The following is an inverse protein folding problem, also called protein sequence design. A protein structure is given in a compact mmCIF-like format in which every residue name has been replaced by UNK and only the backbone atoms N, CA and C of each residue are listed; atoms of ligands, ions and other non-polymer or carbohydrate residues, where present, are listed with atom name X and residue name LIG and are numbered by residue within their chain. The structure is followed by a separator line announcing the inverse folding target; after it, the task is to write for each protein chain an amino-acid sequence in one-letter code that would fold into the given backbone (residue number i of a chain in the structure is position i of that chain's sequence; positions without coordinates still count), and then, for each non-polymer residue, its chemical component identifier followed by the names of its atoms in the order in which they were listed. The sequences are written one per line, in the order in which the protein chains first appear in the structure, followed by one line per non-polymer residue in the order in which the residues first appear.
data_IF_950397285222
#
_entry.id   IF_950397285222
#
_cell.length_a   1.000
_cell.length_b   1.000
_cell.length_c   1.000
_cell.angle_alpha   90.00
_cell.angle_beta   90.00
_cell.angle_gamma   90.00
#
_symmetry.space_group_name_H-M   'P 1'
#
loop_
_entity.id
_entity.type
_entity.pdbx_description
1 polymer ?
#
# COMPACT_ATOMS: atom_id res chain seq x y z
N UNK A 1 -12.48 -25.76 56.27
CA UNK A 1 -11.63 -25.18 55.41
C UNK A 1 -10.81 -26.27 54.35
N UNK A 2 -11.01 -25.26 52.72
CA UNK A 2 -10.77 -24.29 52.28
C UNK A 2 -9.19 -24.93 51.63
N UNK A 3 -8.91 -25.16 50.60
CA UNK A 3 -9.37 -24.64 49.18
C UNK A 3 -8.81 -25.24 47.96
N UNK A 4 -9.55 -25.62 46.56
CA UNK A 4 -9.30 -26.27 45.80
C UNK A 4 -7.76 -25.11 45.13
N UNK A 5 -6.37 -25.86 44.25
CA UNK A 5 -5.96 -24.86 43.45
C UNK A 5 -6.56 -24.53 41.74
N UNK A 6 -6.53 -23.65 41.87
CA UNK A 6 -7.12 -23.53 40.50
C UNK A 6 -5.72 -23.19 39.62
N UNK A 7 -5.78 -23.21 38.28
CA UNK A 7 -5.02 -22.82 37.00
C UNK A 7 -4.96 -21.57 36.68
N UNK A 8 -4.02 -20.56 36.99
CA UNK A 8 -4.40 -19.37 36.62
C UNK A 8 -4.04 -19.23 34.86
N UNK A 9 -5.06 -19.18 34.57
CA UNK A 9 -5.61 -18.11 33.10
C UNK A 9 -5.24 -16.68 33.60
N UNK A 10 -4.60 -16.17 33.05
CA UNK A 10 -4.59 -14.83 32.68
C UNK A 10 -5.49 -14.07 31.85
N UNK A 11 -7.07 -13.97 31.95
CA UNK A 11 -7.96 -13.27 31.69
C UNK A 11 -7.35 -12.14 31.79
N UNK A 12 -7.25 -11.28 30.11
CA UNK A 12 -7.48 -9.71 29.94
C UNK A 12 -8.36 -9.27 30.32
N UNK A 13 -8.99 -7.99 31.18
CA UNK A 13 -10.35 -7.37 31.50
C UNK A 13 -10.50 -6.71 30.05
N UNK A 14 -11.90 -7.49 29.97
CA UNK A 14 -12.42 -6.32 28.85
C UNK A 14 -13.70 -5.48 29.60
N UNK A 15 -13.84 -4.06 29.85
CA UNK A 15 -14.41 -3.28 30.18
C UNK A 15 -15.42 -2.30 28.88
N UNK A 16 -16.87 -2.95 28.91
CA UNK A 16 -17.81 -2.54 27.89
C UNK A 16 -18.31 -0.90 28.21
N UNK A 17 -18.03 0.11 27.60
CA UNK A 17 -18.66 1.20 27.75
C UNK A 17 -19.53 1.42 26.75
N UNK A 18 -20.68 1.43 27.11
CA UNK A 18 -22.21 1.75 26.67
C UNK A 18 -22.47 3.11 26.86
N UNK A 19 -22.49 3.89 25.57
CA UNK A 19 -23.44 5.05 25.67
C UNK A 19 -24.10 5.16 24.66
N UNK A 20 -25.81 5.32 24.78
CA UNK A 20 -26.39 6.07 23.88
C UNK A 20 -26.99 6.78 23.92
N UNK A 21 -27.13 7.33 22.83
CA UNK A 21 -28.77 7.33 22.87
C UNK A 21 -29.87 6.95 21.50
N UNK A 22 -31.09 6.23 21.72
CA UNK A 22 -32.07 6.65 20.70
C UNK A 22 -32.24 6.31 19.39
N UNK A 23 -32.68 5.15 19.47
CA UNK A 23 -33.68 4.40 18.31
C UNK A 23 -33.52 5.51 16.73
N UNK A 24 -33.56 3.83 15.42
CA UNK A 24 -34.19 3.11 15.19
C UNK A 24 -33.66 2.30 14.27
N UNK A 25 -34.49 1.44 13.40
CA UNK A 25 -34.74 0.09 13.31
C UNK A 25 -33.31 -0.99 12.56
N UNK A 26 -33.58 -1.77 13.48
CA UNK A 26 -32.99 -3.40 11.87
C UNK A 26 -32.48 -3.26 10.84
N UNK A 27 -31.50 -3.81 10.77
CA UNK A 27 -30.99 -4.18 9.33
C UNK A 27 -30.08 -5.59 9.97
N UNK A 28 -30.86 -6.73 10.03
CA UNK A 28 -29.38 -7.66 10.15
C UNK A 28 -29.31 -8.85 9.44
N UNK A 29 -28.11 -8.08 8.68
CA UNK A 29 -27.00 -9.25 7.76
C UNK A 29 -25.73 -8.84 7.86
N UNK A 30 -25.09 -8.44 9.20
CA UNK A 30 -23.60 -8.47 9.05
C UNK A 30 -23.64 -10.06 9.85
N UNK A 31 -22.75 -10.91 9.12
CA UNK A 31 -21.85 -11.98 9.57
C UNK A 31 -21.13 -11.33 9.55
N UNK A 32 -20.47 -11.44 11.26
CA UNK A 32 -19.40 -11.27 11.29
C UNK A 32 -18.43 -12.42 11.62
N UNK A 33 -17.58 -12.85 10.94
CA UNK A 33 -16.67 -13.43 10.84
C UNK A 33 -15.45 -13.09 12.10
N UNK A 34 -15.49 -14.15 12.99
CA UNK A 34 -15.11 -13.86 14.44
C UNK A 34 -13.22 -14.42 13.96
N UNK A 35 -12.18 -13.58 13.88
CA UNK A 35 -10.49 -13.35 13.99
C UNK A 35 -10.19 -12.62 14.69
N UNK A 36 -8.93 -13.01 15.63
CA UNK A 36 -8.61 -12.35 16.86
C UNK A 36 -8.11 -10.93 16.67
N UNK A 37 -8.46 -10.58 15.80
CA UNK A 37 -7.79 -9.19 14.66
C UNK A 37 -8.42 -7.94 14.59
N UNK A 38 -9.58 -8.01 15.17
CA UNK A 38 -10.48 -6.81 14.58
C UNK A 38 -10.50 -6.30 16.17
N UNK A 39 -9.85 -4.63 16.06
CA UNK A 39 -9.90 -3.33 17.11
C UNK A 39 -11.12 -2.52 15.92
N UNK A 40 -11.97 -2.35 16.10
CA UNK A 40 -12.90 -1.03 15.92
C UNK A 40 -12.63 -0.03 17.14
N UNK A 41 -11.80 0.46 16.99
CA UNK A 41 -11.19 2.01 17.27
C UNK A 41 -12.88 2.51 17.02
N UNK A 42 -13.50 3.42 17.70
CA UNK A 42 -14.24 4.90 17.40
C UNK A 42 -13.14 5.64 17.68
N UNK A 43 -12.22 5.78 17.07
CA UNK A 43 -11.17 7.51 17.49
C UNK A 43 -12.27 8.09 16.73
N UNK A 44 -12.32 9.18 17.29
CA UNK A 44 -12.93 10.43 17.26
C UNK A 44 -12.46 11.37 15.58
N UNK A 45 -12.47 11.17 14.89
CA UNK A 45 -12.31 12.14 14.10
C UNK A 45 -12.81 13.85 14.20
N UNK A 46 -12.42 14.51 14.15
CA UNK A 46 -13.34 16.14 13.91
C UNK A 46 -12.91 15.98 12.40
N UNK A 47 -14.45 16.10 12.05
CA UNK A 47 -15.13 16.28 10.50
C UNK A 47 -15.32 15.05 9.63
N UNK A 48 -15.87 14.15 10.17
CA UNK A 48 -16.63 13.01 9.34
C UNK A 48 -17.94 13.25 8.59
N UNK A 49 -17.99 12.90 7.63
CA UNK A 49 -19.37 13.08 6.82
C UNK A 49 -19.52 12.01 7.25
N UNK A 50 -21.13 11.30 7.33
CA UNK A 50 -21.49 10.75 8.28
C UNK A 50 -21.65 9.26 7.36
N UNK A 51 -21.36 9.27 6.44
CA UNK A 51 -21.46 8.21 4.95
C UNK A 51 -20.66 6.88 5.09
N UNK A 52 -19.22 7.54 5.30
CA UNK A 52 -17.59 7.12 5.32
C UNK A 52 -17.48 6.53 6.71
N UNK A 53 -17.30 4.88 6.38
CA UNK A 53 -16.51 4.39 7.43
C UNK A 53 -15.81 3.24 6.99
N UNK A 54 -14.44 3.88 8.28
CA UNK A 54 -13.23 3.61 8.03
C UNK A 54 -12.34 2.58 9.06
N UNK A 55 -11.80 1.52 8.47
CA UNK A 55 -11.29 0.70 9.04
C UNK A 55 -9.92 0.60 9.57
N UNK A 56 -9.15 1.08 10.80
CA UNK A 56 -7.85 1.45 10.70
C UNK A 56 -7.18 0.19 11.51
N UNK A 57 -6.03 -0.16 11.22
CA UNK A 57 -5.47 -1.16 11.63
C UNK A 57 -4.67 -0.82 12.72
N UNK A 58 -4.59 -1.73 13.83
CA UNK A 58 -3.58 -2.13 14.84
C UNK A 58 -3.02 -3.09 14.98
N UNK A 59 -1.38 -2.73 15.43
CA UNK A 59 -0.52 -4.10 15.58
C UNK A 59 -0.45 -3.72 17.10
N UNK A 60 0.34 -4.70 18.13
CA UNK A 60 0.65 -4.01 19.76
C UNK A 60 0.18 -2.69 20.01
N UNK A 61 0.72 -1.80 20.53
CA UNK A 61 0.42 -0.52 20.55
C UNK A 61 0.80 0.78 18.92
N UNK A 62 0.96 -0.01 18.03
CA UNK A 62 1.17 0.86 16.86
C UNK A 62 0.13 0.94 16.07
N UNK A 63 -0.41 2.20 15.64
CA UNK A 63 -1.38 2.30 14.81
C UNK A 63 -1.03 2.56 13.32
N UNK A 64 -1.44 2.09 12.29
CA UNK A 64 -1.79 2.24 11.17
C UNK A 64 -2.25 3.33 10.63
N UNK A 65 -2.16 4.20 9.46
CA UNK A 65 -2.44 5.63 8.93
C UNK A 65 -2.69 5.09 7.74
N UNK A 66 -2.64 4.04 7.34
CA UNK A 66 -4.01 3.61 6.08
C UNK A 66 -5.69 3.22 6.72
N UNK A 67 -6.08 4.23 5.57
CA UNK A 67 -7.62 4.28 5.64
C UNK A 67 -8.16 3.27 4.60
N UNK A 68 -9.02 2.12 5.22
CA UNK A 68 -9.70 0.98 4.55
C UNK A 68 -11.20 1.28 4.15
N UNK A 69 -11.61 1.03 3.34
CA UNK A 69 -12.69 1.90 2.71
C UNK A 69 -13.13 0.95 1.58
N UNK A 70 -14.85 0.65 1.80
CA UNK A 70 -15.19 -0.08 0.73
C UNK A 70 -16.02 0.73 -0.49
N UNK A 71 -15.26 1.20 -1.82
CA UNK A 71 -15.91 2.20 -2.28
C UNK A 71 -16.95 1.75 -3.15
N UNK A 72 -17.43 2.79 -3.44
CA UNK A 72 -18.76 2.82 -4.48
C UNK A 72 -18.80 1.92 -5.03
N UNK A 73 -18.62 1.30 -6.23
CA UNK A 73 -18.15 0.01 -7.01
C UNK A 73 -17.30 -1.01 -6.11
N UNK A 74 -17.86 -2.51 -6.32
CA UNK A 74 -17.66 -3.39 -5.03
C UNK A 74 -15.46 -3.04 -5.58
N UNK A 75 -15.29 -2.57 -4.39
CA UNK A 75 -13.47 -2.35 -4.35
C UNK A 75 -13.26 -2.57 -3.08
N UNK A 76 -12.18 -2.07 -2.42
CA UNK A 76 -11.21 -2.01 -1.74
C UNK A 76 -10.69 -0.71 -1.81
N UNK A 77 -10.92 0.56 -1.23
CA UNK A 77 -10.02 1.75 -1.08
C UNK A 77 -8.68 2.03 -0.31
N UNK A 78 -7.89 1.97 -0.38
CA UNK A 78 -6.49 1.90 0.47
C UNK A 78 -5.82 3.86 0.88
N UNK A 79 -6.36 4.05 1.53
CA UNK A 79 -6.13 5.55 1.72
C UNK A 79 -4.81 5.92 2.66
N UNK A 80 -3.39 5.88 2.39
CA UNK A 80 -2.47 6.46 2.65
C UNK A 80 -2.64 7.91 3.03
N UNK A 81 -2.79 8.03 4.98
CA UNK A 81 -3.36 9.13 5.34
C UNK A 81 -1.92 9.81 6.21
N UNK A 82 -1.08 10.24 5.98
CA UNK A 82 0.17 10.38 7.04
C UNK A 82 1.00 11.88 6.23
N UNK A 83 0.10 12.82 6.10
CA UNK A 83 0.69 13.73 5.73
C UNK A 83 1.43 14.61 6.09
N UNK A 84 2.43 14.32 7.21
CA UNK A 84 2.62 15.17 7.62
C UNK A 84 4.33 14.95 7.56
N UNK A 85 4.46 13.43 7.17
CA UNK A 85 5.52 12.49 6.51
C UNK A 85 5.40 12.26 5.32
N UNK A 86 4.46 12.76 4.43
CA UNK A 86 4.38 12.25 2.94
C UNK A 86 4.04 11.21 2.66
N UNK A 87 3.35 10.67 3.48
CA UNK A 87 2.79 9.16 3.33
C UNK A 87 4.05 8.54 3.34
N UNK A 88 5.12 8.69 3.99
CA UNK A 88 6.08 7.81 4.28
C UNK A 88 5.31 6.17 4.82
N UNK A 89 5.45 5.07 4.82
CA UNK A 89 5.09 3.88 5.34
C UNK A 89 5.74 3.65 5.74
N UNK A 90 5.14 3.17 7.70
CA UNK A 90 5.67 1.84 8.60
C UNK A 90 5.52 0.98 8.18
N UNK A 91 5.82 -0.26 9.42
CA UNK A 91 5.84 -1.30 9.28
C UNK A 91 4.30 -2.02 9.36
N UNK A 92 3.59 -1.28 10.27
CA UNK A 92 2.40 -1.32 10.69
C UNK A 92 1.59 -1.01 9.17
N UNK A 93 2.09 0.21 8.35
CA UNK A 93 1.04 1.00 7.11
C UNK A 93 1.17 -0.49 6.49
N UNK A 94 2.33 -1.33 5.89
CA UNK A 94 2.32 -2.10 5.13
C UNK A 94 1.24 -3.42 5.59
N UNK A 95 1.90 -3.79 6.56
CA UNK A 95 1.10 -4.56 7.54
C UNK A 95 -0.66 -4.54 7.28
N UNK A 96 -1.02 -3.20 7.31
CA UNK A 96 -2.49 -3.28 7.15
C UNK A 96 -2.72 -3.03 5.78
N UNK A 97 -1.88 -2.91 4.59
CA UNK A 97 -2.32 -2.80 3.20
C UNK A 97 -2.22 -3.85 2.87
N UNK A 98 -1.66 -5.15 3.47
CA UNK A 98 -1.33 -6.42 2.96
C UNK A 98 -2.65 -7.24 3.70
N UNK A 99 -2.96 -7.14 4.55
CA UNK A 99 -3.78 -7.62 5.46
C UNK A 99 -5.16 -6.93 4.84
N UNK A 100 -5.68 -5.89 4.40
CA UNK A 100 -7.24 -5.86 4.01
C UNK A 100 -6.80 -5.97 2.54
N UNK A 101 -5.56 -6.41 1.80
CA UNK A 101 -5.43 -7.35 0.42
C UNK A 101 -5.85 -8.39 0.79
N UNK A 102 -5.70 -9.28 1.69
CA UNK A 102 -5.77 -10.64 1.87
C UNK A 102 -7.10 -10.87 2.26
N UNK A 103 -7.94 -9.81 2.99
CA UNK A 103 -9.26 -10.06 2.99
C UNK A 103 -9.72 -10.06 1.89
N UNK A 104 -9.86 -9.18 0.87
CA UNK A 104 -11.21 -9.31 -0.39
C UNK A 104 -10.21 -9.52 -1.38
N UNK A 105 -9.33 -11.02 -1.26
CA UNK A 105 -8.63 -11.22 -2.56
C UNK A 105 -8.93 -10.94 -3.81
N UNK A 106 -10.08 -11.36 -4.47
CA UNK A 106 -10.54 -11.26 -5.61
C UNK A 106 -10.96 -9.65 -5.88
N UNK A 107 -11.11 -8.72 -5.14
CA UNK A 107 -11.74 -7.51 -4.92
C UNK A 107 -10.60 -6.64 -5.83
N UNK A 108 -11.08 -5.77 -6.56
CA UNK A 108 -10.05 -4.62 -6.95
C UNK A 108 -9.47 -3.94 -5.34
N UNK A 109 -8.45 -3.75 -5.82
CA UNK A 109 -8.57 -2.87 -4.67
C UNK A 109 -7.39 -1.23 -5.54
N UNK A 110 -7.83 -0.10 -4.67
CA UNK A 110 -7.49 1.22 -5.23
C UNK A 110 -6.53 1.66 -3.81
N UNK A 111 -5.10 2.19 -4.39
CA UNK A 111 -4.44 2.84 -3.13
C UNK A 111 -4.30 4.45 -4.00
N UNK A 112 -4.45 4.80 -2.70
CA UNK A 112 -4.48 6.15 -3.22
C UNK A 112 -3.69 7.16 -1.66
N UNK A 113 -3.63 8.47 -1.77
CA UNK A 113 -3.66 9.58 -0.79
C UNK A 113 -4.87 10.16 -0.32
N UNK A 114 -5.30 10.08 0.92
CA UNK A 114 -6.60 11.18 1.65
C UNK A 114 -6.08 12.58 1.52
N UNK A 115 -4.89 12.70 0.98
CA UNK A 115 -4.71 14.24 0.71
C UNK A 115 -3.64 14.82 -0.62
N UNK A 116 -4.93 15.64 -1.59
CA UNK A 116 -4.63 15.95 -2.46
C UNK A 116 -2.87 16.67 -2.65
N UNK A 117 -2.52 16.29 -3.63
CA UNK A 117 -1.13 16.64 -4.59
C UNK A 117 -0.23 15.72 -3.93
N UNK A 118 -0.20 14.64 -2.94
CA UNK A 118 0.67 13.96 -2.52
C UNK A 118 0.04 12.39 -2.67
N UNK A 119 1.44 11.79 -2.48
CA UNK A 119 1.25 9.91 -3.12
C UNK A 119 2.18 9.08 -2.00
N UNK A 120 2.98 9.27 -2.00
CA UNK A 120 4.01 8.48 -1.04
C UNK A 120 5.38 8.50 -1.35
N UNK A 121 6.17 8.79 -0.26
CA UNK A 121 7.15 9.37 0.06
C UNK A 121 8.17 7.80 -0.15
N UNK A 122 7.81 6.88 0.21
CA UNK A 122 8.07 5.85 0.47
C UNK A 122 8.15 5.21 2.00
N UNK A 123 9.48 4.50 2.27
CA UNK A 123 9.54 4.18 3.74
C UNK A 123 9.95 5.00 4.66
N UNK A 124 9.15 4.98 5.64
CA UNK A 124 9.61 5.89 7.00
C UNK A 124 11.11 5.63 7.20
N UNK A 125 11.68 6.80 7.21
CA UNK A 125 13.59 6.74 7.76
C UNK A 125 13.73 7.68 9.17
N UNK A 126 12.52 7.55 9.66
CA UNK A 126 12.30 7.87 11.53
C UNK A 126 12.02 6.65 12.25
N UNK A 127 12.82 5.49 11.72
CA UNK A 127 13.04 4.27 12.96
C UNK A 127 14.60 4.01 12.69
N UNK A 128 14.67 2.78 13.32
CA UNK A 128 16.18 2.48 13.98
C UNK A 128 16.31 1.54 12.59
N UNK A 129 17.53 1.48 12.08
CA UNK A 129 18.34 0.75 11.42
C UNK A 129 17.69 -0.62 10.92
N UNK A 130 17.86 -1.34 12.16
CA UNK A 130 16.77 -2.78 11.59
C UNK A 130 15.94 -2.49 11.46
N UNK A 131 15.21 -1.89 12.06
CA UNK A 131 13.55 -1.62 11.61
C UNK A 131 13.34 -1.00 10.29
N UNK A 132 14.52 -0.61 9.21
CA UNK A 132 14.28 0.32 7.93
C UNK A 132 14.86 -1.23 7.49
N UNK A 133 15.58 -2.27 7.49
CA UNK A 133 15.85 -3.04 7.33
C UNK A 133 14.23 -4.58 7.06
N UNK A 134 13.98 -4.33 8.26
CA UNK A 134 12.56 -5.05 8.20
C UNK A 134 11.62 -4.01 7.55
N UNK A 135 11.68 -3.33 7.40
CA UNK A 135 10.50 -2.24 6.71
C UNK A 135 10.71 -2.67 5.14
N UNK A 136 11.80 -2.28 4.61
CA UNK A 136 12.91 -2.78 3.15
C UNK A 136 11.78 -4.18 2.75
N UNK A 137 12.28 -5.13 3.30
CA UNK A 137 12.05 -6.58 2.96
C UNK A 137 10.40 -6.67 2.92
N UNK A 138 9.52 -5.78 3.97
CA UNK A 138 8.48 -6.17 4.04
C UNK A 138 7.59 -5.57 3.21
N UNK A 139 8.15 -3.98 2.77
CA UNK A 139 7.62 -3.57 1.51
C UNK A 139 8.10 -4.46 0.44
N UNK A 140 9.06 -5.07 -0.12
CA UNK A 140 8.86 -6.26 -1.14
C UNK A 140 8.30 -7.22 -1.10
N UNK A 141 7.82 -7.63 -0.08
CA UNK A 141 6.59 -8.73 0.21
C UNK A 141 5.10 -8.23 -0.59
N UNK A 142 4.65 -6.44 0.06
CA UNK A 142 3.71 -6.34 -0.56
C UNK A 142 4.06 -6.16 -2.11
N UNK A 143 4.94 -5.34 -2.50
CA UNK A 143 4.70 -5.59 -3.89
C UNK A 143 4.31 -6.86 -4.40
N UNK A 144 5.00 -8.27 -4.51
CA UNK A 144 5.05 -9.15 -4.33
C UNK A 144 3.29 -9.70 -4.42
N UNK A 145 2.62 -9.70 -3.43
CA UNK A 145 1.39 -9.73 -2.95
C UNK A 145 0.44 -9.08 -4.04
N UNK A 146 1.09 -7.73 -4.38
CA UNK A 146 0.45 -6.83 -5.24
C UNK A 146 0.57 -7.44 -6.65
N UNK A 147 1.42 -8.30 -6.84
CA UNK A 147 1.53 -8.96 -8.54
C UNK A 147 1.13 -10.15 -8.39
N UNK A 148 0.68 -11.08 -6.66
CA UNK A 148 0.28 -12.42 -7.12
C UNK A 148 -1.07 -12.40 -6.75
N UNK A 149 -1.82 -11.55 -6.46
CA UNK A 149 -2.78 -11.67 -6.08
C UNK A 149 -4.34 -11.73 -7.76
N UNK A 150 -5.04 -12.44 -7.33
CA UNK A 150 -5.91 -12.16 -7.86
C UNK A 150 -7.14 -11.10 -8.24
N UNK A 151 -7.24 -10.37 -7.63
CA UNK A 151 -7.80 -8.89 -7.62
C UNK A 151 -7.33 -7.73 -8.49
N UNK A 152 -7.25 -7.07 -9.36
CA UNK A 152 -6.64 -5.68 -9.69
C UNK A 152 -6.21 -4.77 -8.39
N UNK A 153 -5.15 -4.40 -8.71
CA UNK A 153 -4.48 -3.30 -8.09
C UNK A 153 -4.58 -1.92 -8.70
N UNK A 154 -4.69 -0.46 -8.40
CA UNK A 154 -5.37 0.55 -8.92
C UNK A 154 -4.20 1.61 -8.15
N UNK A 155 -3.33 2.08 -8.98
CA UNK A 155 -2.65 3.79 -7.71
C UNK A 155 -3.17 4.95 -8.67
N UNK A 156 -3.95 5.35 -7.83
CA UNK A 156 -4.22 6.75 -7.91
C UNK A 156 -3.21 7.47 -7.52
N UNK A 157 -2.72 8.19 -8.55
CA UNK A 157 -0.99 9.37 -8.21
C UNK A 157 -1.85 10.39 -8.65
N UNK A 158 -1.77 11.20 -7.81
CA UNK A 158 -1.87 12.81 -7.58
C UNK A 158 -0.81 13.74 -7.09
N UNK A 159 0.26 12.91 -6.97
CA UNK A 159 1.39 14.14 -6.39
C UNK A 159 2.86 12.91 -6.60
N UNK A 160 3.78 13.53 -5.51
CA UNK A 160 5.14 12.60 -5.66
C UNK A 160 4.82 11.12 -5.56
N UNK A 161 5.57 10.40 -5.93
CA UNK A 161 5.70 9.09 -5.61
C UNK A 161 7.30 8.80 -5.58
N UNK A 162 7.83 8.28 -4.48
CA UNK A 162 9.29 8.05 -4.03
C UNK A 162 9.98 6.97 -3.84
N UNK A 163 10.66 6.36 -4.45
CA UNK A 163 11.49 5.51 -3.42
C UNK A 163 10.98 4.38 -3.91
N UNK A 164 10.53 3.53 -2.38
CA UNK A 164 9.35 2.86 -2.16
C UNK A 164 7.59 3.36 -2.96
N UNK A 165 7.64 4.67 -2.90
CA UNK A 165 6.31 4.96 -2.98
C UNK A 165 6.20 4.66 -4.80
N UNK A 166 7.26 4.88 -5.24
CA UNK A 166 7.58 4.83 -6.40
C UNK A 166 7.32 3.74 -7.17
N UNK A 167 8.28 2.57 -6.07
CA UNK A 167 7.98 1.22 -6.51
C UNK A 167 6.29 0.40 -6.38
N UNK A 168 5.87 1.14 -5.59
CA UNK A 168 4.39 0.71 -4.96
C UNK A 168 3.12 1.25 -6.08
N UNK A 169 3.26 2.22 -6.42
CA UNK A 169 2.91 2.78 -7.75
C UNK A 169 3.12 1.90 -9.18
N UNK A 170 4.24 1.37 -9.01
CA UNK A 170 4.66 0.96 -10.15
C UNK A 170 4.70 -0.81 -10.35
N UNK A 171 4.22 -1.10 -9.18
CA UNK A 171 3.68 -2.78 -8.68
C UNK A 171 2.26 -2.48 -9.10
N UNK A 172 1.65 -1.23 -8.80
CA UNK A 172 0.44 -1.70 -9.17
C UNK A 172 -0.54 -2.04 -11.10
N UNK A 173 -1.11 -3.04 -11.37
CA UNK A 173 -1.06 -3.25 -12.40
C UNK A 173 -1.82 -2.14 -13.59
N UNK A 174 -2.70 -1.29 -13.39
CA UNK A 174 -3.01 0.16 -13.58
C UNK A 174 -2.87 1.38 -12.43
N UNK A 175 -2.68 2.26 -12.95
CA UNK A 175 -2.32 3.94 -12.55
C UNK A 175 -2.95 4.99 -13.40
N UNK A 176 -3.41 5.68 -12.15
CA UNK A 176 -4.43 6.50 -13.19
C UNK A 176 -3.82 7.98 -12.34
N UNK A 177 -3.33 8.93 -12.90
CA UNK A 177 -2.54 10.37 -12.69
C UNK A 177 -2.50 11.38 -12.92
N UNK A 178 -2.61 12.72 -12.02
CA UNK A 178 -2.83 14.12 -12.68
C UNK A 178 -1.40 14.13 -13.16
N UNK A 179 -1.56 15.96 -13.37
CA UNK A 179 -0.48 16.41 -13.99
C UNK A 179 0.60 16.39 -13.07
N UNK A 180 0.07 16.61 -11.22
CA UNK A 180 1.17 16.60 -10.48
C UNK A 180 2.23 15.64 -10.15
N UNK A 181 1.20 14.66 -10.98
CA UNK A 181 2.37 12.96 -9.96
C UNK A 181 3.67 13.38 -10.94
N UNK A 182 4.72 12.74 -10.36
CA UNK A 182 6.05 12.50 -10.43
C UNK A 182 6.43 11.54 -9.61
N UNK A 183 7.29 10.64 -10.50
CA UNK A 183 7.71 9.17 -9.44
C UNK A 183 9.67 9.62 -9.64
N UNK A 184 10.19 9.29 -8.49
CA UNK A 184 11.70 9.27 -8.43
C UNK A 184 11.84 7.98 -7.63
N UNK A 185 13.37 7.23 -8.10
CA UNK A 185 13.75 6.13 -7.22
C UNK A 185 14.67 6.46 -6.91
N UNK A 186 14.71 6.70 -5.44
CA UNK A 186 15.80 7.13 -4.90
C UNK A 186 17.15 6.31 -4.42
N UNK A 187 17.63 5.20 -4.76
CA UNK A 187 18.35 4.11 -4.41
C UNK A 187 19.57 4.31 -3.77
N UNK A 188 20.52 4.51 -4.73
CA UNK A 188 21.79 4.82 -4.92
C UNK A 188 22.44 6.04 -4.34
N UNK A 189 21.39 7.02 -3.99
CA UNK A 189 21.93 7.78 -2.64
C UNK A 189 21.98 7.25 -1.24
N UNK A 190 21.17 5.87 -1.14
CA UNK A 190 21.05 5.20 0.14
C UNK A 190 21.70 4.05 0.24
N UNK A 191 22.51 3.75 -0.75
CA UNK A 191 23.41 2.81 -0.96
C UNK A 191 22.63 1.65 -0.90
N UNK A 192 21.23 1.66 -1.77
CA UNK A 192 20.56 0.95 -2.49
C UNK A 192 20.04 0.51 -3.59
N UNK A 193 19.73 -0.62 -3.78
CA UNK A 193 18.78 -0.77 -5.22
C UNK A 193 17.49 -0.68 -5.04
N UNK A 194 17.07 0.15 -5.77
CA UNK A 194 15.57 1.11 -5.58
C UNK A 194 15.03 0.69 -7.17
N UNK A 195 14.01 -0.29 -7.72
CA UNK A 195 13.04 -0.26 -8.60
C UNK A 195 13.81 -0.72 -9.97
N UNK A 196 15.03 -1.32 -9.65
CA UNK A 196 15.85 -2.03 -11.01
C UNK A 196 14.80 -2.99 -11.52
N UNK A 197 14.38 -3.67 -10.68
CA UNK A 197 13.60 -4.77 -11.08
C UNK A 197 12.17 -4.03 -11.91
N UNK A 198 11.94 -3.45 -11.90
CA UNK A 198 10.24 -2.42 -12.18
C UNK A 198 10.36 -1.57 -13.03
N UNK A 199 11.55 -0.23 -13.05
CA UNK A 199 11.50 0.53 -14.22
C UNK A 199 12.39 0.25 -15.19
N UNK A 200 12.76 -1.35 -15.30
CA UNK A 200 13.35 -1.75 -16.89
C UNK A 200 12.30 -1.94 -17.68
N UNK A 201 10.87 -3.19 -16.36
CA UNK A 201 10.30 -3.47 -16.66
C UNK A 201 9.20 -2.69 -17.63
N UNK A 202 8.74 -1.11 -17.51
CA UNK A 202 7.88 -0.40 -17.77
C UNK A 202 8.62 1.02 -19.12
N UNK A 203 9.89 0.81 -18.70
CA UNK A 203 11.13 1.74 -19.87
C UNK A 203 11.40 1.01 -20.51
N UNK A 204 11.83 0.02 -20.44
CA UNK A 204 12.86 -0.46 -21.29
C UNK A 204 14.53 -0.17 -20.88
N UNK A 205 15.49 -0.91 -20.81
CA UNK A 205 16.73 -1.10 -20.18
C UNK A 205 17.38 0.58 -20.03
N UNK A 206 17.41 1.72 -21.09
CA UNK A 206 17.82 2.61 -21.11
C UNK A 206 17.25 3.76 -20.06
N UNK A 207 16.13 3.38 -20.82
CA UNK A 207 15.46 4.85 -19.47
C UNK A 207 15.21 4.66 -18.36
N UNK A 208 14.99 3.18 -17.48
CA UNK A 208 15.06 2.55 -16.60
C UNK A 208 16.03 2.83 -15.78
N UNK A 209 17.23 2.57 -16.06
CA UNK A 209 19.10 2.70 -15.81
C UNK A 209 18.78 4.39 -15.92
N UNK A 210 18.83 5.02 -16.59
CA UNK A 210 18.37 6.45 -16.41
C UNK A 210 17.96 6.70 -15.14
N UNK A 211 16.79 6.71 -14.79
CA UNK A 211 15.82 7.13 -13.64
C UNK A 211 16.70 6.28 -12.54
N UNK A 212 16.82 5.23 -12.27
CA UNK A 212 17.47 4.77 -11.23
C UNK A 212 18.85 4.91 -10.52
N UNK A 213 19.57 5.45 -11.50
CA UNK A 213 20.97 5.47 -11.27
C UNK A 213 20.96 6.88 -11.14
N UNK A 214 20.37 7.79 -11.64
CA UNK A 214 20.68 9.50 -11.90
C UNK A 214 19.65 9.54 -10.61
N UNK A 215 18.47 8.92 -10.07
CA UNK A 215 17.21 9.13 -9.54
C UNK A 215 16.72 10.83 -9.62
N UNK A 216 16.57 11.11 -11.18
CA UNK A 216 15.92 11.98 -11.68
C UNK A 216 14.52 12.00 -11.38
N UNK A 217 13.89 13.03 -11.46
CA UNK A 217 12.55 13.13 -11.58
C UNK A 217 11.80 12.55 -13.01
N UNK A 218 10.75 11.57 -12.92
CA UNK A 218 9.35 11.19 -14.20
C UNK A 218 8.28 12.28 -13.91
N UNK A 219 8.46 13.01 -14.84
CA UNK A 219 7.73 14.02 -14.77
C UNK A 219 6.33 13.59 -15.19
N UNK A 220 4.86 14.06 -14.91
CA UNK A 220 3.65 13.07 -15.54
C UNK A 220 3.45 13.14 -16.76
N UNK A 221 3.78 14.24 -17.82
CA UNK A 221 3.84 13.95 -19.10
C UNK A 221 4.96 13.33 -19.81
N UNK A 222 5.78 13.24 -19.44
CA UNK A 222 7.19 11.91 -19.39
C UNK A 222 6.26 10.27 -19.27
N UNK A 223 5.90 10.29 -18.18
CA UNK A 223 5.20 9.16 -18.29
C UNK A 223 4.33 8.64 -18.80
N UNK A 224 3.38 9.82 -19.13
CA UNK A 224 2.43 9.35 -20.64
C UNK A 224 2.64 9.18 -21.20
N UNK A 225 3.85 9.76 -22.13
CA UNK A 225 4.28 9.71 -23.55
C UNK A 225 5.22 8.16 -23.31
N UNK A 226 5.57 8.06 -22.20
CA UNK A 226 6.41 6.27 -22.17
C UNK A 226 4.66 5.44 -21.96
N UNK A 227 3.79 5.72 -22.45
CA UNK A 227 2.65 4.61 -21.93
C UNK A 227 2.67 4.36 -20.00
N UNK A 228 3.61 4.59 -19.13
CA UNK A 228 3.22 4.12 -18.28
C UNK A 228 1.86 4.51 -17.43
N UNK A 229 1.66 5.96 -17.85
CA UNK A 229 0.42 5.82 -17.10
C UNK A 229 -0.65 6.21 -18.36
N UNK A 230 -1.75 6.11 -18.24
CA UNK A 230 -3.06 6.54 -19.65
C UNK A 230 -2.76 7.70 -19.74
N UNK A 231 -3.82 8.59 -20.39
CA UNK A 231 -3.62 10.24 -20.45
C UNK A 231 -3.86 10.46 -19.12
N UNK A 232 -3.48 11.42 -18.64
CA UNK A 232 -3.63 12.18 -17.26
C UNK A 232 -5.43 13.11 -17.16
N UNK A 233 -5.47 12.80 -15.66
CA UNK A 233 -6.56 13.66 -15.61
C UNK A 233 -6.69 14.16 -14.62
N UNK A 234 -7.72 15.41 -14.60
CA UNK A 234 -8.12 16.11 -13.84
C UNK A 234 -8.46 15.52 -12.34
N UNK A 235 -9.42 14.62 -12.41
CA UNK A 235 -9.97 14.01 -11.44
C UNK A 235 -9.75 12.27 -11.43
N UNK A 236 -8.66 11.78 -10.67
CA UNK A 236 -8.86 10.73 -10.59
C UNK A 236 -9.55 9.81 -9.49
N UNK A 237 -10.56 10.15 -8.90
CA UNK A 237 -11.62 9.44 -8.56
C UNK A 237 -12.89 9.18 -9.80
N UNK A 238 -13.23 10.23 -10.35
CA UNK A 238 -14.25 9.95 -11.11
C UNK A 238 -13.23 8.81 -12.33
N UNK A 239 -12.27 9.08 -12.77
CA UNK A 239 -11.38 8.01 -13.70
C UNK A 239 -11.74 7.06 -13.40
N UNK A 240 -11.28 6.53 -11.89
CA UNK A 240 -10.98 5.42 -11.09
C UNK A 240 -12.88 4.39 -11.43
N UNK A 241 -13.44 5.31 -11.10
CA UNK A 241 -15.29 4.84 -11.53
C UNK A 241 -15.46 4.08 -12.17
N UNK A 242 -15.40 5.21 -13.46
CA UNK A 242 -14.99 4.94 -14.85
C UNK A 242 -14.74 3.39 -14.87
N UNK A 243 -13.26 3.68 -14.80
CA UNK A 243 -12.50 2.06 -14.87
C UNK A 243 -13.54 1.01 -13.89
N UNK A 244 -13.76 1.20 -12.90
CA UNK A 244 -13.81 0.20 -12.31
C UNK A 244 -15.68 -0.73 -12.90
N UNK A 245 -16.26 0.53 -13.30
CA UNK A 245 -17.71 -0.15 -14.13
C UNK A 245 -16.81 -0.64 -15.41
N UNK A 246 -16.32 -0.32 -16.00
CA UNK A 246 -16.10 -1.15 -16.95
C UNK A 246 -15.29 -2.51 -16.93
N UNK A 247 -14.69 -2.46 -15.75
CA UNK A 247 -13.89 -3.61 -15.45
C UNK A 247 -15.13 -4.85 -14.81
N UNK A 248 -15.87 -4.20 -14.12
CA UNK A 248 -17.44 -5.12 -13.61
C UNK A 248 -18.10 -5.23 -14.33
N UNK A 249 -17.79 -5.42 -15.74
CA UNK A 249 -18.64 -5.54 -17.00
C UNK A 249 -18.07 -7.06 -17.22
N UNK A 250 -16.86 -7.19 -17.15
CA UNK A 250 -16.06 -8.20 -17.58
C UNK A 250 -16.14 -9.48 -16.44
N UNK A 251 -15.50 -11.22 -17.19
CA UNK A 251 -15.26 -11.86 -16.13
C UNK A 251 -14.30 -11.69 -15.53
N UNK A 252 -14.50 -11.59 -14.10
CA UNK A 252 -13.54 -11.34 -12.99
C UNK A 252 -12.74 -12.28 -13.30
N UNK A 253 -12.75 -14.29 -13.49
CA UNK A 253 -11.32 -14.99 -13.74
C UNK A 253 -10.36 -14.57 -14.74
N UNK A 254 -11.30 -13.87 -15.87
CA UNK A 254 -10.43 -13.45 -17.18
C UNK A 254 -9.66 -12.65 -16.63
N UNK A 255 -10.08 -11.65 -16.24
CA UNK A 255 -9.03 -10.55 -15.75
C UNK A 255 -7.92 -11.15 -14.98
N UNK A 256 -8.03 -11.75 -14.07
CA UNK A 256 -7.11 -12.70 -12.99
C UNK A 256 -5.78 -13.11 -13.61
N UNK A 257 -6.66 -14.20 -15.17
CA UNK A 257 -5.90 -14.70 -15.97
C UNK A 257 -5.24 -13.87 -16.78
N UNK A 258 -5.93 -13.07 -17.22
CA UNK A 258 -4.69 -12.09 -17.97
C UNK A 258 -3.83 -10.81 -16.86
N UNK A 259 -3.86 -10.54 -15.69
CA UNK A 259 -2.72 -10.17 -15.17
C UNK A 259 -1.80 -11.25 -15.05
N UNK A 260 -2.10 -12.77 -14.12
CA UNK A 260 -1.31 -13.77 -14.20
C UNK A 260 -0.33 -14.09 -15.36
N UNK A 261 -0.77 -13.79 -16.51
CA UNK A 261 -0.28 -13.99 -17.80
C UNK A 261 0.82 -13.00 -18.27
N UNK A 262 0.43 -11.74 -17.79
CA UNK A 262 1.39 -10.23 -18.62
C UNK A 262 2.20 -10.51 -16.93
N UNK A 263 2.42 -10.93 -15.91
CA UNK A 263 3.36 -10.80 -15.03
C UNK A 263 4.29 -11.94 -15.14
N UNK A 264 5.15 -11.19 -15.85
CA UNK A 264 6.26 -12.41 -16.98
C UNK A 264 6.91 -12.92 -15.60
N UNK A 265 7.41 -14.45 -15.88
CA UNK A 265 7.78 -15.58 -15.20
C UNK A 265 8.93 -14.96 -14.62
N UNK A 266 9.95 -14.00 -15.07
CA UNK A 266 10.99 -12.92 -14.49
C UNK A 266 10.95 -11.87 -13.82
N UNK A 267 9.55 -11.00 -13.26
CA UNK A 267 9.74 -10.05 -13.19
C UNK A 267 9.41 -10.25 -11.06
N UNK A 268 8.97 -11.45 -10.75
CA UNK A 268 9.02 -11.90 -9.45
C UNK A 268 10.18 -12.13 -9.00
N UNK A 269 10.74 -12.84 -9.87
CA UNK A 269 12.62 -13.04 -9.60
C UNK A 269 13.61 -11.99 -9.27
N UNK A 270 12.99 -11.06 -10.05
CA UNK A 270 14.08 -10.02 -10.59
C UNK A 270 13.68 -8.78 -9.21
N UNK A 271 12.29 -8.82 -9.00
CA UNK A 271 12.15 -8.14 -7.64
C UNK A 271 12.67 -9.13 -5.82
N UNK A 272 12.74 -10.34 -6.29
CA UNK A 272 13.17 -10.88 -5.19
C UNK A 272 15.26 -10.96 -4.89
N UNK A 273 15.47 -10.56 -5.95
CA UNK A 273 16.67 -10.38 -6.62
C UNK A 273 17.22 -9.03 -5.82
N UNK A 274 16.45 -8.04 -6.03
CA UNK A 274 16.40 -6.62 -5.41
C UNK A 274 16.65 -6.74 -3.85
N UNK A 275 15.46 -7.37 -2.97
CA UNK A 275 15.34 -7.86 -2.15
C UNK A 275 16.31 -8.26 -1.58
N UNK A 276 16.61 -9.47 -2.32
CA UNK A 276 18.24 -10.21 -1.96
C UNK A 276 19.27 -9.06 -1.26
N UNK A 277 19.20 -8.37 -2.28
CA UNK A 277 20.42 -7.38 -2.38
C UNK A 277 20.34 -6.56 -1.01
N UNK A 278 19.41 -5.86 -1.23
CA UNK A 278 19.25 -4.70 0.08
C UNK A 278 19.22 -5.06 1.12
N UNK A 279 18.85 -6.65 1.44
CA UNK A 279 19.10 -7.24 3.02
C UNK A 279 20.27 -6.79 3.09
N UNK A 280 21.32 -7.15 2.18
CA UNK A 280 22.95 -7.67 2.53
C UNK A 280 23.29 -6.05 2.45
N UNK A 281 22.55 -5.07 2.30
CA UNK A 281 23.00 -3.51 2.57
C UNK A 281 23.20 -3.11 4.28
N UNK A 282 21.98 -3.96 4.81
CA UNK A 282 21.29 -3.64 6.01
C UNK A 282 22.04 -4.70 7.36
N UNK A 283 22.24 -5.73 6.74
CA UNK A 283 23.61 -6.74 7.69
C UNK A 283 24.93 -5.97 7.47
N UNK A 284 25.50 -5.54 6.76
CA UNK A 284 26.61 -4.74 7.24
C UNK A 284 27.73 -5.09 6.36
N UNK A 285 27.25 -6.34 5.49
CA UNK A 285 27.96 -6.85 4.32
C UNK A 285 28.16 -6.07 2.90
N UNK A 286 27.47 -4.82 2.93
CA UNK A 286 27.94 -3.38 1.86
C UNK A 286 29.27 -2.97 2.42
N UNK A 287 30.20 -2.51 1.11
CA UNK A 287 31.55 -2.39 1.24
C UNK A 287 30.98 -0.74 1.82
N UNK A 288 31.69 -0.92 3.13
CA UNK A 288 31.31 0.63 3.98
C UNK A 288 32.03 1.90 2.91
N UNK A 289 31.41 2.46 1.96
CA UNK A 289 32.12 3.78 1.63
C UNK A 289 31.44 5.01 0.94
N UNK A 290 31.04 5.62 1.52
CA UNK A 290 30.34 6.96 1.19
C UNK A 290 28.52 7.38 2.58
N UNK A 291 29.03 7.43 3.17
CA UNK A 291 28.30 7.88 4.11
C UNK A 291 28.63 9.29 3.92
N UNK A 292 28.24 10.00 3.21
CA UNK A 292 28.86 11.80 3.18
C UNK A 292 28.32 11.78 4.85
N UNK A 293 29.30 12.82 5.35
CA UNK A 293 28.70 13.94 6.42
C UNK A 293 28.16 14.91 6.18
#
# INVERSE_FOLDING_TARGET
MISSRSIAHTTSLLEEYCIAPTRCATDRSIRMARFPWFYLSRGGLSHTNPTHRYIIFRQGDQMSSVLVEQGAVESLRLRLNRPEQRNALTLADVDALIAAMAERPHSPVVIESATAGMFCAGASLSVSDPERARLSDRLYELYEAMLTRPGLTIALVDGPAVGGGAQLSAAADLRIATERARWRWVGPGHGLVVGAWIATAHFGRARGLNLTLTARWLAAQEAEAAGYVPPLVTDTDAACTELLEALRAMDAHALSDVKRATVASGLITELQRERTRNRLCWDGHAPSQHRRS
#
